data_IF_152315723728
#
_entry.id   IF_152315723728
#
_cell.length_a   1.000
_cell.length_b   1.000
_cell.length_c   1.000
_cell.angle_alpha   90.00
_cell.angle_beta   90.00
_cell.angle_gamma   90.00
#
_symmetry.space_group_name_H-M   'P 1'
#
loop_
_entity.id
_entity.type
_entity.pdbx_description
1 polymer ?
#
# COMPACT_ATOMS: atom_id res chain seq x y z
N UNK A 1 -33.90 13.55 -0.33
CA UNK A 1 -32.93 12.55 0.21
C UNK A 1 -32.73 12.50 1.40
N UNK A 2 -33.07 11.35 1.74
CA UNK A 2 -32.75 10.71 3.01
C UNK A 2 -31.11 10.36 3.40
N UNK A 3 -30.79 11.46 4.85
CA UNK A 3 -29.53 11.14 5.26
C UNK A 3 -29.02 9.57 5.10
N UNK A 4 -29.45 8.19 4.95
CA UNK A 4 -29.18 7.12 4.74
C UNK A 4 -28.70 7.48 3.58
N UNK A 5 -28.82 7.75 2.78
CA UNK A 5 -28.60 7.94 0.84
C UNK A 5 -27.19 8.24 0.78
N UNK A 6 -27.03 9.55 1.69
CA UNK A 6 -25.54 10.68 1.71
C UNK A 6 -24.45 9.73 2.38
N UNK A 7 -24.91 8.94 3.66
CA UNK A 7 -24.54 8.00 4.06
C UNK A 7 -23.81 6.74 3.07
N UNK A 8 -24.53 6.27 2.75
CA UNK A 8 -24.19 5.13 1.60
C UNK A 8 -23.77 5.64 0.96
N UNK A 9 -23.74 6.56 0.11
CA UNK A 9 -22.63 7.36 -0.90
C UNK A 9 -21.87 7.22 -0.43
N UNK A 10 -21.27 8.03 0.94
CA UNK A 10 -19.98 8.30 0.87
C UNK A 10 -19.31 7.05 1.49
N UNK A 11 -19.62 5.98 2.14
CA UNK A 11 -19.08 4.87 2.65
C UNK A 11 -18.76 4.44 0.87
N UNK A 12 -19.25 4.00 -0.44
CA UNK A 12 -18.83 3.30 -1.52
C UNK A 12 -18.00 4.06 -1.61
N UNK A 13 -17.93 5.60 -1.93
CA UNK A 13 -16.68 6.55 -2.13
C UNK A 13 -15.33 6.25 -1.58
N UNK A 14 -15.28 6.37 -0.13
CA UNK A 14 -14.05 5.77 0.95
C UNK A 14 -13.81 4.10 0.20
N UNK A 15 -14.86 3.80 0.38
CA UNK A 15 -14.41 1.99 0.14
C UNK A 15 -13.45 1.96 -1.37
N UNK A 16 -14.21 2.78 -2.14
CA UNK A 16 -13.04 3.04 -3.48
C UNK A 16 -11.93 3.37 -3.44
N UNK A 17 -12.25 4.26 -2.83
CA UNK A 17 -10.57 4.91 -2.73
C UNK A 17 -9.63 4.63 -1.71
N UNK A 18 -9.96 3.35 -0.40
CA UNK A 18 -9.52 2.95 -0.14
C UNK A 18 -8.46 1.29 -1.05
N UNK A 19 -9.92 0.98 -2.14
CA UNK A 19 -9.47 -0.24 -2.79
C UNK A 19 -8.13 0.59 -3.97
N UNK A 20 -8.53 1.33 -4.75
CA UNK A 20 -7.30 2.05 -5.54
C UNK A 20 -6.43 2.05 -4.57
N UNK A 21 -6.38 3.10 -3.89
CA UNK A 21 -4.72 3.14 -2.78
C UNK A 21 -4.14 1.77 -2.42
N UNK A 22 -5.16 0.74 -2.36
CA UNK A 22 -4.28 -0.51 -1.82
C UNK A 22 -3.70 -1.19 -3.08
N UNK A 23 -4.19 -0.90 -4.43
CA UNK A 23 -3.79 -1.18 -5.66
C UNK A 23 -2.23 -0.50 -5.84
N UNK A 24 -2.75 0.71 -5.98
CA UNK A 24 -1.13 1.78 -6.19
C UNK A 24 -0.10 1.20 -5.21
N UNK A 25 -0.55 1.04 -3.91
CA UNK A 25 0.68 0.72 -2.59
C UNK A 25 1.23 -0.52 -3.24
N UNK A 26 0.05 -1.73 -3.49
CA UNK A 26 0.79 -3.08 -3.82
C UNK A 26 1.54 -2.66 -4.95
N UNK A 27 1.42 -2.26 -5.85
CA UNK A 27 2.42 -2.11 -7.29
C UNK A 27 3.59 -1.53 -6.97
N UNK A 28 4.00 -0.43 -6.34
CA UNK A 28 5.32 0.55 -5.62
C UNK A 28 6.04 -0.98 -4.84
N UNK A 29 5.12 -1.27 -3.95
CA UNK A 29 6.21 -2.57 -3.19
C UNK A 29 6.60 -3.44 -4.35
N UNK A 30 6.05 -3.88 -4.91
CA UNK A 30 6.05 -5.01 -5.85
C UNK A 30 7.18 -4.18 -7.11
N UNK A 31 7.37 -2.91 -7.36
CA UNK A 31 8.41 -2.33 -8.23
C UNK A 31 9.35 -2.33 -7.99
N UNK A 32 9.49 -1.92 -6.29
CA UNK A 32 10.68 -1.66 -5.43
C UNK A 32 11.29 -2.90 -5.14
N UNK A 33 10.43 -4.15 -4.93
CA UNK A 33 10.95 -5.33 -4.85
C UNK A 33 11.75 -5.95 -5.89
N UNK A 34 11.50 -5.49 -7.16
CA UNK A 34 11.98 -5.78 -8.47
C UNK A 34 13.23 -4.94 -8.75
N UNK A 35 13.53 -4.00 -8.15
CA UNK A 35 14.68 -2.98 -7.94
C UNK A 35 15.84 -3.34 -7.56
N UNK A 36 16.91 -3.61 -8.10
CA UNK A 36 18.51 -4.12 -7.84
C UNK A 36 19.10 -3.22 -7.10
N UNK A 37 18.68 -1.70 -7.24
CA UNK A 37 19.25 -0.67 -6.52
C UNK A 37 18.14 -0.18 -5.53
N UNK A 38 17.43 -0.76 -5.08
CA UNK A 38 16.79 -0.47 -3.94
C UNK A 38 17.18 -0.50 -2.74
N UNK A 39 17.21 0.80 -1.92
CA UNK A 39 18.11 0.80 -0.63
C UNK A 39 17.39 0.12 0.29
N UNK A 40 18.38 -0.79 1.03
CA UNK A 40 18.11 -1.79 2.16
C UNK A 40 16.59 -1.53 2.83
N UNK A 41 15.64 -2.27 2.90
CA UNK A 41 14.41 -2.00 4.24
C UNK A 41 15.05 -1.78 5.40
N UNK A 42 14.63 -0.96 6.32
CA UNK A 42 15.27 -0.45 7.48
C UNK A 42 15.33 -2.12 8.36
N UNK A 43 14.41 -3.09 8.31
CA UNK A 43 14.24 -4.55 8.88
C UNK A 43 15.51 -5.26 8.47
N UNK A 44 15.79 -5.03 6.91
CA UNK A 44 17.05 -5.93 6.45
C UNK A 44 18.36 -5.21 7.00
N UNK A 45 18.14 -3.87 7.44
CA UNK A 45 19.25 -3.00 8.32
C UNK A 45 19.75 -3.53 9.65
N UNK A 46 18.84 -4.36 9.91
CA UNK A 46 18.72 -5.12 11.34
C UNK A 46 19.56 -6.47 11.68
N UNK A 47 19.13 -6.86 10.22
CA UNK A 47 19.98 -7.98 10.75
C UNK A 47 21.50 -8.41 10.43
N UNK A 48 21.92 -9.50 10.92
CA UNK A 48 23.01 -9.78 10.86
C UNK A 48 23.65 -9.63 9.94
N UNK A 49 24.98 -9.28 9.28
CA UNK A 49 25.26 -9.90 7.67
C UNK A 49 25.89 -11.03 7.29
N UNK A 50 24.94 -12.28 7.13
CA UNK A 50 24.89 -13.35 7.13
C UNK A 50 25.80 -13.70 5.74
N UNK A 51 26.71 -12.99 5.33
CA UNK A 51 27.26 -13.47 3.66
C UNK A 51 28.84 -13.86 3.94
N UNK A 52 28.52 -14.81 4.78
CA UNK A 52 29.92 -15.89 4.53
C UNK A 52 30.32 -16.95 3.54
#
# INVERSE_FOLDING_TARGET
MDTTYLVGLLFLITLSAVLIFAVVSKGRTEKRMKDDEAPKSTLAKDAPDTRD
#
